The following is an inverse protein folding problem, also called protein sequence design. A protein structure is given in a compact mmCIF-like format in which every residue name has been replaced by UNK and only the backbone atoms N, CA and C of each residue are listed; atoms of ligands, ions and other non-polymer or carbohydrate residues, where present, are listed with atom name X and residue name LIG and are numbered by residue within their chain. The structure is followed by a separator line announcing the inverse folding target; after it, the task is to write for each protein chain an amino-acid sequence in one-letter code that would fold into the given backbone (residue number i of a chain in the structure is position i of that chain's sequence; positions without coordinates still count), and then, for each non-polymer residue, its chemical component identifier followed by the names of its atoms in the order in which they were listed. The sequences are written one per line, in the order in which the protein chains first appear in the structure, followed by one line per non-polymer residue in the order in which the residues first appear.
data_IF_427508293214
#
_entry.id   IF_427508293214
#
_cell.length_a   1.000
_cell.length_b   1.000
_cell.length_c   1.000
_cell.angle_alpha   90.00
_cell.angle_beta   90.00
_cell.angle_gamma   90.00
#
_symmetry.space_group_name_H-M   'P 1'
#
loop_
_entity.id
_entity.type
_entity.pdbx_description
1 polymer ?
#
# COMPACT_ATOMS: atom_id res chain seq x y z
N UNK A 1 -4.05 48.49 12.79
CA UNK A 1 -4.84 47.53 13.51
C UNK A 1 -4.29 46.47 12.26
N UNK A 2 -4.28 45.20 12.15
CA UNK A 2 -4.00 43.93 11.20
C UNK A 2 -3.63 43.05 12.05
N UNK A 3 -4.84 42.08 11.86
CA UNK A 3 -4.79 41.05 12.92
C UNK A 3 -3.57 39.99 13.50
N UNK A 4 -3.64 39.43 14.22
CA UNK A 4 -2.94 38.77 14.72
C UNK A 4 -3.42 37.24 14.87
N UNK A 5 -3.57 36.80 13.67
CA UNK A 5 -4.25 35.15 13.44
C UNK A 5 -3.41 33.89 13.45
N UNK A 6 -3.31 33.16 14.21
CA UNK A 6 -2.58 31.88 14.45
C UNK A 6 -1.42 31.29 15.01
N UNK A 7 -2.11 31.05 16.39
CA UNK A 7 -0.77 30.57 17.23
C UNK A 7 -1.41 29.19 18.16
N UNK A 8 -2.84 29.03 17.73
CA UNK A 8 -3.23 27.84 19.21
C UNK A 8 -3.38 26.46 18.85
N UNK A 9 -2.56 26.12 17.90
CA UNK A 9 -2.75 24.30 17.99
C UNK A 9 -0.93 24.03 18.28
N UNK A 10 -0.21 24.96 18.63
CA UNK A 10 0.77 24.49 19.30
C UNK A 10 1.06 23.93 21.13
N UNK A 11 0.25 25.05 21.40
CA UNK A 11 -0.22 24.91 22.88
C UNK A 11 -1.03 23.80 23.96
N UNK A 12 -2.11 23.42 22.34
CA UNK A 12 -2.68 22.09 22.72
C UNK A 12 -2.01 20.60 22.38
N UNK A 13 -0.73 20.73 22.07
CA UNK A 13 -0.28 19.40 21.53
C UNK A 13 0.40 19.24 22.98
N UNK A 14 1.18 20.58 23.29
CA UNK A 14 2.44 20.36 24.35
C UNK A 14 1.29 20.29 25.94
N UNK A 15 0.54 20.58 25.82
CA UNK A 15 -0.89 19.85 26.79
C UNK A 15 -1.00 18.56 26.97
N UNK A 16 -1.25 18.42 25.89
CA UNK A 16 -1.44 16.92 25.72
C UNK A 16 -0.91 16.01 26.07
N UNK A 17 0.92 16.33 25.58
CA UNK A 17 1.80 15.64 25.76
C UNK A 17 2.44 15.26 27.10
N UNK A 18 1.95 16.17 28.19
CA UNK A 18 1.83 17.08 29.49
C UNK A 18 0.86 15.81 30.19
N UNK A 19 -0.18 15.87 29.84
CA UNK A 19 -0.97 15.15 30.51
C UNK A 19 -0.92 13.22 30.12
N UNK A 20 -0.77 13.07 29.25
CA UNK A 20 0.09 11.44 28.45
C UNK A 20 0.98 11.60 29.72
N UNK A 21 1.98 12.23 29.85
CA UNK A 21 3.41 11.46 30.36
C UNK A 21 3.05 11.41 32.07
N UNK A 22 1.95 12.31 32.47
CA UNK A 22 1.28 12.30 33.93
C UNK A 22 0.22 11.04 33.89
N UNK A 23 0.05 10.13 32.80
CA UNK A 23 -1.15 8.70 33.48
C UNK A 23 0.33 7.48 34.10
N UNK A 24 -0.75 6.98 35.02
CA UNK A 24 0.12 5.48 34.79
C UNK A 24 0.31 4.82 33.76
N UNK A 25 1.60 3.97 33.84
CA UNK A 25 2.32 3.20 32.48
C UNK A 25 1.01 2.34 31.68
N UNK A 26 0.36 2.38 32.83
CA UNK A 26 -0.65 0.79 32.10
C UNK A 26 -1.48 1.54 30.94
N UNK A 27 -1.87 2.67 31.31
CA UNK A 27 -3.16 3.16 30.40
C UNK A 27 -2.03 4.24 29.63
N UNK A 28 -1.04 4.67 29.32
CA UNK A 28 0.28 4.91 28.93
C UNK A 28 0.46 4.05 27.41
N UNK A 29 0.78 2.94 27.82
CA UNK A 29 0.90 1.60 27.17
C UNK A 29 -0.58 1.52 26.11
N UNK A 30 -2.00 1.29 26.82
CA UNK A 30 -2.73 0.94 26.05
C UNK A 30 -3.48 2.17 25.23
N UNK A 31 -3.07 3.35 25.30
CA UNK A 31 -3.14 4.54 24.54
C UNK A 31 -2.31 4.79 23.74
N UNK A 32 -1.16 4.17 23.95
CA UNK A 32 -0.42 3.45 22.76
C UNK A 32 -0.49 2.29 21.90
N UNK A 33 -0.85 1.95 22.39
CA UNK A 33 -1.74 0.46 21.43
C UNK A 33 -2.86 0.90 20.77
N UNK A 34 -3.54 1.35 21.35
CA UNK A 34 -4.84 2.00 20.62
C UNK A 34 -4.86 2.99 19.22
N UNK A 35 -3.25 3.65 19.52
CA UNK A 35 -3.18 4.67 18.58
C UNK A 35 -1.99 4.68 17.66
N UNK A 36 -0.91 3.68 18.18
CA UNK A 36 0.15 3.52 17.07
C UNK A 36 -0.06 1.91 16.76
N UNK A 37 -0.93 1.60 16.57
CA UNK A 37 -1.24 0.17 15.53
C UNK A 37 -2.20 0.51 14.66
N UNK A 38 -1.58 0.51 13.59
CA UNK A 38 -2.08 0.99 12.01
C UNK A 38 -2.42 -0.32 11.78
N UNK A 39 -3.86 0.12 11.53
CA UNK A 39 -4.60 -0.97 10.55
C UNK A 39 -3.90 -1.61 9.16
N UNK A 40 -3.96 -2.92 9.45
CA UNK A 40 -3.83 -3.81 8.58
C UNK A 40 -4.34 -3.64 6.72
N UNK A 41 -3.16 -3.01 5.75
CA UNK A 41 -4.32 -2.48 4.83
C UNK A 41 -3.36 -3.42 3.19
N UNK A 42 -4.24 -2.95 2.25
CA UNK A 42 -3.14 -3.37 0.77
C UNK A 42 -2.88 -2.20 0.45
N UNK A 43 -1.67 -2.10 0.39
CA UNK A 43 -1.03 -0.45 -0.06
C UNK A 43 -0.20 -0.78 -1.14
N UNK A 44 -1.12 -0.29 -2.57
CA UNK A 44 -0.96 -0.17 -3.78
C UNK A 44 0.24 0.90 -4.04
N UNK A 45 1.14 0.70 -5.30
CA UNK A 45 2.13 1.46 -5.52
C UNK A 45 2.44 1.72 -7.08
N UNK A 46 1.97 2.75 -7.96
CA UNK A 46 2.05 2.64 -9.03
C UNK A 46 2.88 3.53 -9.85
N UNK A 47 3.30 3.30 -10.97
CA UNK A 47 4.28 4.03 -11.62
C UNK A 47 3.53 4.64 -12.77
N UNK A 48 2.87 4.00 -13.22
CA UNK A 48 2.05 4.68 -14.56
C UNK A 48 0.84 5.14 -14.08
N UNK A 49 0.81 5.67 -14.15
CA UNK A 49 -0.07 7.11 -14.09
C UNK A 49 -1.87 6.52 -14.90
N UNK A 50 -1.44 5.93 -16.32
CA UNK A 50 -1.96 5.34 -17.27
C UNK A 50 -2.60 4.42 -16.90
N UNK A 51 -2.00 3.23 -15.79
CA UNK A 51 -2.58 1.99 -15.41
C UNK A 51 -3.76 2.29 -14.13
N UNK A 52 -3.04 3.40 -13.62
CA UNK A 52 -4.00 4.17 -12.45
C UNK A 52 -5.10 4.24 -12.59
N UNK A 53 -5.58 4.94 -13.73
CA UNK A 53 -6.97 5.43 -14.26
C UNK A 53 -8.02 4.01 -14.65
N UNK A 54 -7.54 3.43 -15.17
CA UNK A 54 -8.58 2.26 -15.59
C UNK A 54 -8.69 0.72 -15.01
N UNK A 55 -7.92 0.47 -14.21
CA UNK A 55 -7.59 -0.64 -13.79
C UNK A 55 -8.07 -0.69 -11.91
N UNK A 56 -8.14 0.42 -11.38
CA UNK A 56 -7.80 0.76 -9.90
C UNK A 56 -8.99 1.88 -9.37
N UNK A 57 -9.70 2.43 -10.55
CA UNK A 57 -10.57 3.53 -10.10
C UNK A 57 -11.66 2.66 -9.61
N UNK A 58 -12.24 1.61 -10.41
CA UNK A 58 -13.29 0.98 -10.01
C UNK A 58 -13.23 0.06 -8.51
N UNK A 59 -11.90 0.17 -7.93
CA UNK A 59 -11.42 -0.85 -6.88
C UNK A 59 -12.06 0.69 -5.87
N UNK A 60 -11.12 1.39 -6.03
CA UNK A 60 -10.83 2.51 -4.87
C UNK A 60 -12.48 2.94 -5.31
N UNK A 61 -13.33 2.84 -6.07
CA UNK A 61 -14.70 3.00 -5.70
C UNK A 61 -15.63 2.76 -4.94
N UNK A 62 -15.09 0.74 -5.03
CA UNK A 62 -16.24 -0.03 -4.67
C UNK A 62 -15.51 -0.09 -3.21
N UNK A 63 -14.34 -0.03 -2.71
CA UNK A 63 -13.63 -0.51 -1.48
C UNK A 63 -13.14 0.78 -0.41
N UNK A 64 -13.47 0.52 0.62
CA UNK A 64 -13.20 1.67 1.86
C UNK A 64 -11.92 2.08 2.00
N UNK A 65 -11.50 3.36 1.90
CA UNK A 65 -10.28 3.38 2.12
C UNK A 65 -9.49 3.10 3.67
N UNK A 66 -10.02 2.11 4.03
CA UNK A 66 -10.00 1.56 5.59
C UNK A 66 -9.14 0.20 4.93
N UNK A 67 -9.46 -0.38 3.84
CA UNK A 67 -8.96 -1.60 3.45
C UNK A 67 -7.55 -1.21 2.47
N UNK A 68 -7.66 -0.18 1.72
CA UNK A 68 -6.84 -0.17 0.58
C UNK A 68 -6.15 1.51 0.53
N UNK A 69 -4.86 1.62 0.44
CA UNK A 69 -4.33 3.09 0.16
C UNK A 69 -3.41 2.75 -0.99
N UNK A 70 -3.86 3.56 -2.10
CA UNK A 70 -3.18 4.04 -3.58
C UNK A 70 -2.06 5.08 -3.42
N UNK A 71 -1.09 4.63 -3.67
CA UNK A 71 -0.11 6.01 -3.93
C UNK A 71 0.21 6.92 -3.16
N UNK A 72 -0.34 6.72 -1.64
CA UNK A 72 0.40 7.58 -0.65
C UNK A 72 1.69 7.44 -0.21
N UNK A 73 2.57 8.08 -0.38
CA UNK A 73 3.79 8.13 0.24
C UNK A 73 3.99 7.06 1.07
N UNK A 74 4.82 6.06 0.62
CA UNK A 74 4.92 4.62 1.66
C UNK A 74 5.76 5.06 3.24
N UNK A 75 5.69 6.47 3.59
CA UNK A 75 6.86 7.03 4.43
C UNK A 75 5.46 7.74 5.29
N UNK A 76 4.75 6.81 6.11
CA UNK A 76 4.31 7.45 7.86
C UNK A 76 5.32 8.29 8.46
N UNK A 77 5.39 9.15 9.08
CA UNK A 77 7.08 10.04 9.20
C UNK A 77 6.70 9.11 10.66
N UNK A 78 7.78 7.80 10.12
CA UNK A 78 8.44 7.23 11.64
C UNK A 78 9.25 7.99 12.56
N UNK A 79 9.52 9.02 12.15
CA UNK A 79 10.24 9.93 12.72
C UNK A 79 9.16 10.90 13.42
N UNK A 80 8.13 10.62 13.68
CA UNK A 80 7.12 11.37 13.98
C UNK A 80 6.26 10.38 15.36
N UNK A 81 6.75 9.04 15.44
CA UNK A 81 6.30 8.12 16.41
C UNK A 81 7.89 8.29 17.31
N UNK A 82 7.07 8.11 18.68
CA UNK A 82 8.40 7.89 19.96
C UNK A 82 8.78 6.79 19.42
N UNK A 83 10.53 6.97 19.67
CA UNK A 83 11.23 5.71 19.63
C UNK A 83 10.48 4.78 19.89
N UNK A 84 10.50 4.72 21.34
CA UNK A 84 9.67 3.21 22.36
C UNK A 84 8.82 2.89 21.33
N UNK A 85 8.08 3.16 20.59
CA UNK A 85 6.56 2.86 20.00
C UNK A 85 7.10 2.50 18.29
N UNK A 86 8.22 3.06 17.26
CA UNK A 86 8.03 2.80 16.17
C UNK A 86 8.42 1.38 15.77
N UNK A 87 9.08 0.59 16.68
CA UNK A 87 8.98 -0.85 16.28
C UNK A 87 7.29 -1.37 16.51
N UNK A 88 6.69 -1.24 17.67
CA UNK A 88 5.16 -1.59 17.21
C UNK A 88 4.49 -1.29 16.18
N UNK A 89 4.86 0.46 16.20
CA UNK A 89 4.04 0.63 14.20
C UNK A 89 4.65 0.08 13.23
N UNK A 90 5.77 0.41 13.14
CA UNK A 90 6.70 -0.69 11.90
C UNK A 90 6.26 -2.12 11.94
N UNK A 91 6.02 -2.91 12.76
CA UNK A 91 5.30 -4.32 12.88
C UNK A 91 4.38 -4.28 12.56
N UNK A 92 3.44 -3.34 13.22
CA UNK A 92 1.92 -3.17 12.69
C UNK A 92 1.46 -2.67 11.29
N UNK A 93 2.53 -1.95 10.97
CA UNK A 93 2.11 -1.31 9.36
C UNK A 93 2.96 -2.05 8.40
N UNK A 94 3.67 -2.56 8.36
CA UNK A 94 5.08 -3.66 7.62
C UNK A 94 4.98 -4.90 8.08
N UNK A 95 4.53 -5.30 8.95
CA UNK A 95 4.14 -6.72 9.75
C UNK A 95 3.09 -7.32 8.11
N UNK A 96 3.29 -8.62 8.80
CA UNK A 96 2.52 -9.71 7.88
C UNK A 96 0.95 -9.48 7.44
N UNK A 97 0.00 -8.66 8.62
CA UNK A 97 -0.83 -8.34 7.87
C UNK A 97 -1.13 -7.41 6.80
N UNK A 98 -0.15 -6.33 6.93
CA UNK A 98 -0.17 -5.28 5.13
C UNK A 98 -0.04 -6.10 4.54
N UNK A 99 -0.17 -5.86 3.22
CA UNK A 99 -0.12 -6.32 1.75
C UNK A 99 0.73 -4.85 1.23
N UNK A 100 1.87 -5.22 0.13
CA UNK A 100 2.42 -4.01 -0.57
C UNK A 100 2.70 -4.57 -1.49
N UNK A 101 1.79 -4.21 -2.76
CA UNK A 101 2.19 -4.47 -4.02
C UNK A 101 2.04 -3.34 -5.09
N UNK A 102 3.16 -3.82 -5.37
CA UNK A 102 3.88 -3.02 -6.32
C UNK A 102 3.89 -3.21 -8.06
N UNK A 103 3.24 -1.81 -8.74
CA UNK A 103 3.12 -1.93 -10.39
C UNK A 103 3.77 -1.14 -10.87
N UNK A 104 4.48 -2.10 -11.56
CA UNK A 104 5.68 -1.93 -12.31
C UNK A 104 6.70 -0.78 -11.75
N UNK A 105 7.70 -2.07 -11.24
CA UNK A 105 8.91 -1.34 -10.63
C UNK A 105 9.57 -0.97 -11.84
N UNK A 106 10.47 0.16 -11.78
CA UNK A 106 11.58 0.58 -11.99
C UNK A 106 12.43 0.94 -10.81
N UNK A 107 14.17 0.14 -10.67
CA UNK A 107 14.88 0.76 -9.57
C UNK A 107 14.44 1.87 -8.96
N UNK A 108 14.58 3.10 -9.71
CA UNK A 108 14.35 4.50 -8.97
C UNK A 108 12.89 4.66 -7.98
N UNK A 109 11.96 3.72 -8.63
CA UNK A 109 10.33 3.53 -8.08
C UNK A 109 10.88 3.12 -6.36
N UNK A 110 11.64 1.33 -6.41
CA UNK A 110 11.86 0.96 -5.48
C UNK A 110 12.57 1.81 -4.40
N UNK A 111 13.77 2.42 -5.13
CA UNK A 111 14.53 3.12 -3.84
C UNK A 111 13.80 4.05 -3.52
N UNK A 112 12.61 4.91 -4.22
CA UNK A 112 12.78 5.93 -4.19
C UNK A 112 11.14 6.12 -3.18
N UNK A 113 10.77 5.12 -3.55
CA UNK A 113 9.57 5.44 -2.56
C UNK A 113 9.96 4.14 -1.41
N UNK A 114 10.20 3.00 -1.60
CA UNK A 114 10.95 2.14 -0.36
C UNK A 114 11.83 2.68 0.64
N UNK A 115 12.83 3.64 -0.14
CA UNK A 115 13.75 3.85 0.70
C UNK A 115 14.30 2.52 1.22
N UNK A 116 14.86 3.03 2.99
CA UNK A 116 15.22 2.10 3.58
C UNK A 116 14.20 0.88 4.70
N UNK A 117 12.98 1.77 4.05
CA UNK A 117 12.19 0.58 4.64
C UNK A 117 11.99 -0.55 3.71
N UNK A 118 12.20 -1.10 2.96
CA UNK A 118 11.73 -2.23 1.91
C UNK A 118 12.38 -3.37 2.85
N UNK A 119 13.49 -2.78 4.26
CA UNK A 119 14.16 -4.08 4.94
C UNK A 119 13.02 -4.80 5.78
N UNK A 120 11.73 -3.74 6.08
CA UNK A 120 10.95 -4.17 6.71
C UNK A 120 9.49 -4.95 6.61
N UNK A 121 9.31 -4.60 4.74
CA UNK A 121 8.32 -5.22 4.04
C UNK A 121 8.69 -6.90 4.12
N UNK A 122 7.79 -7.79 4.61
CA UNK A 122 8.60 -9.49 4.81
C UNK A 122 8.58 -9.96 3.31
N UNK A 123 7.24 -9.45 2.60
CA UNK A 123 6.50 -10.47 1.80
C UNK A 123 6.36 -8.77 0.07
N UNK A 124 7.35 -8.70 -0.27
CA UNK A 124 6.64 -7.39 -1.31
C UNK A 124 6.02 -8.35 -2.79
N UNK A 125 5.33 -7.46 -2.86
CA UNK A 125 4.31 -8.33 -4.47
C UNK A 125 4.32 -7.68 -5.45
N UNK A 126 5.33 -8.08 -6.14
CA UNK A 126 5.12 -7.23 -7.82
C UNK A 126 4.43 -7.92 -9.03
N UNK A 127 3.72 -6.68 -8.95
CA UNK A 127 2.13 -7.03 -9.70
C UNK A 127 2.50 -7.05 -11.08
N UNK A 128 1.86 -8.04 -12.25
CA UNK A 128 1.45 -8.11 -13.42
C UNK A 128 0.62 -8.04 -13.83
N UNK A 129 0.12 -6.80 -14.79
CA UNK A 129 -0.72 -6.34 -15.51
C UNK A 129 -1.10 -7.32 -16.66
N UNK A 130 -0.65 -7.63 -17.19
CA UNK A 130 -0.82 -8.25 -18.03
C UNK A 130 -0.50 -10.11 -17.85
N UNK A 131 -1.86 -10.88 -18.28
CA UNK A 131 -1.78 -12.53 -17.97
C UNK A 131 -0.63 -12.70 -18.92
N UNK A 132 -0.13 -12.34 -20.16
CA UNK A 132 1.05 -12.90 -21.22
C UNK A 132 2.21 -12.88 -20.01
N UNK A 133 2.64 -11.73 -19.13
CA UNK A 133 3.75 -11.75 -18.56
C UNK A 133 3.89 -12.70 -17.60
N UNK A 134 2.99 -14.14 -17.51
CA UNK A 134 3.28 -15.11 -17.24
C UNK A 134 4.24 -16.35 -17.66
N UNK A 135 4.67 -16.07 -19.49
CA UNK A 135 5.43 -16.86 -20.18
C UNK A 135 7.10 -16.27 -19.50
N UNK A 136 7.27 -15.13 -18.67
CA UNK A 136 8.54 -14.82 -18.74
C UNK A 136 8.98 -15.41 -17.34
N UNK A 137 10.11 -16.33 -17.26
CA UNK A 137 10.78 -16.74 -16.06
C UNK A 137 10.78 -15.55 -14.61
N UNK A 138 10.40 -15.75 -13.75
CA UNK A 138 10.52 -15.37 -12.63
C UNK A 138 11.57 -14.74 -12.45
N UNK A 139 12.90 -15.75 -12.72
CA UNK A 139 14.43 -15.55 -12.57
C UNK A 139 14.89 -14.61 -13.62
N UNK A 140 14.45 -14.70 -14.91
CA UNK A 140 14.86 -13.02 -15.48
C UNK A 140 14.54 -11.90 -14.91
N UNK A 141 12.73 -11.90 -14.32
CA UNK A 141 12.42 -10.40 -13.60
C UNK A 141 13.23 -10.12 -12.53
N UNK A 142 13.75 -11.07 -11.50
CA UNK A 142 14.43 -10.72 -10.22
C UNK A 142 16.12 -10.50 -11.05
N UNK A 143 16.85 -11.25 -12.10
CA UNK A 143 17.76 -10.56 -12.61
C UNK A 143 17.66 -9.25 -13.33
N UNK A 144 17.05 -8.57 -13.75
CA UNK A 144 16.29 -7.61 -14.59
C UNK A 144 16.11 -6.37 -13.41
N UNK A 145 15.70 -7.04 -12.07
CA UNK A 145 15.68 -5.97 -11.14
C UNK A 145 16.70 -5.75 -10.66
N UNK A 146 17.53 -6.32 -10.13
CA UNK A 146 19.24 -6.39 -9.47
C UNK A 146 19.72 -5.62 -10.97
N UNK A 147 19.94 -6.03 -12.18
CA UNK A 147 20.44 -5.12 -13.04
C UNK A 147 20.28 -3.70 -12.90
N UNK A 148 18.77 -3.65 -12.84
CA UNK A 148 18.41 -2.34 -12.38
C UNK A 148 18.79 -1.79 -11.58
N UNK A 149 19.42 -2.64 -10.81
CA UNK A 149 20.53 -2.08 -9.25
C UNK A 149 19.27 -1.99 -8.27
N UNK A 150 18.50 -2.83 -7.94
CA UNK A 150 17.13 -3.60 -7.13
C UNK A 150 18.68 -4.01 -6.00
N UNK A 151 18.69 -4.22 -4.95
CA UNK A 151 19.00 -4.62 -3.93
C UNK A 151 18.85 -5.96 -4.16
N UNK A 152 19.99 -7.19 -4.36
CA UNK A 152 19.85 -8.23 -4.51
C UNK A 152 19.11 -8.96 -3.20
N UNK A 153 18.95 -8.89 -1.73
CA UNK A 153 18.37 -9.55 -0.97
C UNK A 153 16.41 -9.00 -1.23
N UNK A 154 16.44 -7.88 -1.04
CA UNK A 154 14.81 -7.71 -1.50
C UNK A 154 14.58 -8.66 -2.81
N UNK A 155 14.83 -8.10 -4.23
CA UNK A 155 14.65 -8.50 -4.96
C UNK A 155 14.41 -10.15 -4.58
N UNK A 156 15.53 -10.78 -4.09
CA UNK A 156 14.45 -12.49 -3.85
C UNK A 156 14.04 -12.87 -3.05
N UNK A 157 12.92 -12.19 -2.18
CA UNK A 157 11.86 -12.01 -1.60
C UNK A 157 10.50 -11.33 -2.31
N UNK A 158 10.69 -10.91 -3.27
CA UNK A 158 9.76 -10.30 -4.39
C UNK A 158 8.56 -11.71 -4.69
N UNK A 159 7.51 -11.66 -4.29
CA UNK A 159 6.36 -12.34 -4.67
C UNK A 159 6.12 -11.76 -5.83
N UNK A 160 5.75 -12.67 -7.38
CA UNK A 160 5.38 -12.53 -8.51
C UNK A 160 4.00 -13.03 -8.52
N UNK A 161 2.82 -11.93 -8.60
CA UNK A 161 1.62 -12.23 -8.72
C UNK A 161 0.86 -11.27 -9.83
N UNK A 162 -0.19 -12.33 -10.05
CA UNK A 162 -1.39 -11.19 -11.19
C UNK A 162 -2.35 -10.47 -10.38
N UNK A 163 -2.24 -8.82 -11.44
CA UNK A 163 -3.30 -8.13 -10.95
C UNK A 163 -4.52 -8.67 -10.34
N UNK A 164 -5.51 -9.88 -11.15
CA UNK A 164 -6.75 -10.67 -10.55
C UNK A 164 -6.25 -11.26 -9.15
N UNK A 165 -5.12 -11.67 -8.73
CA UNK A 165 -5.44 -12.29 -7.36
C UNK A 165 -5.09 -10.83 -6.38
N UNK A 166 -4.59 -9.52 -6.88
CA UNK A 166 -4.77 -8.13 -5.49
C UNK A 166 -5.55 -7.97 -5.93
N UNK A 167 -6.66 -7.81 -6.73
CA UNK A 167 -7.94 -7.34 -6.60
C UNK A 167 -8.90 -8.44 -5.68
N UNK A 168 -8.84 -9.79 -5.83
CA UNK A 168 -9.05 -10.97 -4.59
C UNK A 168 -8.73 -10.44 -3.06
N UNK A 169 -7.66 -10.30 -3.36
CA UNK A 169 -6.83 -9.87 -1.95
C UNK A 169 -7.77 -8.57 -0.97
N UNK A 170 -7.72 -7.46 -1.88
CA UNK A 170 -8.54 -6.10 -1.88
C UNK A 170 -9.95 -6.69 -1.44
N UNK A 171 -10.77 -7.23 -2.44
CA UNK A 171 -12.29 -7.62 -2.17
C UNK A 171 -12.20 -8.17 -1.19
N UNK A 172 -11.51 -9.43 -0.64
CA UNK A 172 -11.54 -9.89 0.93
C UNK A 172 -11.55 -9.14 1.93
N UNK A 173 -10.08 -8.34 2.10
CA UNK A 173 -10.48 -7.16 2.78
C UNK A 173 -11.30 -6.28 3.14
N UNK A 174 -11.91 -5.71 1.83
CA UNK A 174 -13.10 -4.85 1.86
C UNK A 174 -14.29 -5.79 2.43
N UNK A 175 -14.53 -6.80 2.81
CA UNK A 175 -15.23 -8.12 3.22
C UNK A 175 -16.47 -8.01 2.32
N UNK A 176 -16.21 -8.01 0.59
CA UNK A 176 -17.00 -7.86 -0.55
C UNK A 176 -16.91 -9.34 -0.97
N UNK A 177 -17.95 -10.34 -1.08
CA UNK A 177 -18.29 -11.36 -1.63
C UNK A 177 -17.23 -11.58 -3.20
N UNK A 178 -16.29 -12.52 -2.93
CA UNK A 178 -15.47 -12.36 -4.60
C UNK A 178 -16.52 -13.32 -5.82
N UNK A 179 -17.47 -13.67 -4.99
CA UNK A 179 -18.75 -14.23 -6.25
C UNK A 179 -19.30 -13.95 -7.18
N UNK A 180 -19.50 -12.11 -6.48
CA UNK A 180 -20.09 -11.33 -7.74
C UNK A 180 -19.34 -11.09 -8.82
N UNK A 181 -18.64 -11.18 -9.13
CA UNK A 181 -17.44 -10.62 -10.26
C UNK A 181 -17.12 -11.59 -11.20
N UNK A 182 -17.49 -12.71 -11.45
CA UNK A 182 -17.58 -13.15 -13.19
C UNK A 182 -18.31 -13.42 -13.82
N UNK A 183 -19.48 -12.49 -13.33
CA UNK A 183 -20.64 -12.47 -14.32
C UNK A 183 -20.93 -10.90 -15.42
N UNK A 184 -19.79 -10.42 -16.14
CA UNK A 184 -20.40 -9.58 -17.25
C UNK A 184 -19.12 -9.42 -18.27
N UNK A 185 -17.96 -10.55 -18.65
CA UNK A 185 -17.51 -10.41 -19.98
C UNK A 185 -18.27 -11.07 -20.93
N UNK A 186 -19.36 -11.01 -21.46
CA UNK A 186 -20.13 -11.16 -22.90
C UNK A 186 -19.18 -10.17 -23.66
N UNK A 187 -18.33 -11.23 -24.64
CA UNK A 187 -18.02 -10.34 -26.22
C UNK A 187 -19.12 -9.36 -26.72
N UNK A 188 -19.32 -8.37 -26.61
CA UNK A 188 -20.40 -7.80 -27.60
C UNK A 188 -20.06 -8.19 -29.02
N UNK A 189 -20.47 -9.15 -29.49
CA UNK A 189 -20.41 -9.81 -31.08
C UNK A 189 -21.08 -8.40 -32.07
N UNK A 190 -20.11 -7.69 -32.74
CA UNK A 190 -20.30 -6.79 -33.39
C UNK A 190 -20.74 -7.42 -34.56
N UNK A 191 -22.13 -7.53 -34.76
CA UNK A 191 -22.51 -7.70 -36.33
C UNK A 191 -22.93 -6.68 -37.33
N UNK A 192 -21.64 -7.40 -38.18
CA UNK A 192 -21.76 -6.34 -39.69
C UNK A 192 -22.77 -7.14 -40.26
N UNK A 193 -23.55 -6.03 -40.14
CA UNK A 193 -25.01 -6.45 -41.37
C UNK A 193 -24.95 -5.05 -42.57
N UNK A 194 -24.13 -5.81 -43.64
CA UNK A 194 -23.73 -5.24 -45.20
C UNK A 194 -25.18 -5.54 -45.30
N UNK A 195 -25.61 -4.25 -45.99
CA UNK A 195 -26.39 -4.36 -47.06
C UNK A 195 -26.28 -3.40 -48.00
N UNK A 196 -27.19 -3.63 -49.69
CA UNK A 196 -26.63 -3.76 -50.67
C UNK A 196 -26.67 -1.92 -50.99
#
# INVERSE_FOLDING_TARGET
MAGDSGNGNGDDSLKLSALIERLPQELQDIIYDMTFTADAKVHIYIENRDLRLSMLDELVEKCSSSAVEIDKKILPHLLWVNRHSRQKFASSYFGHNSVFALYTITEWIASSVLGSLRDLIPEPLLVFVNDDAQDFSELLYRELCVDSGMDAAFASRLIFINHHEVVKMVKQRAGISTEDAEVDETPSDGGKKAEN
#
